data_IF_635081617358
#
_entry.id   IF_635081617358
#
_cell.length_a   1.000
_cell.length_b   1.000
_cell.length_c   1.000
_cell.angle_alpha   90.00
_cell.angle_beta   90.00
_cell.angle_gamma   90.00
#
_symmetry.space_group_name_H-M   'P 1'
#
loop_
_entity.id
_entity.type
_entity.pdbx_description
1 polymer ?
#
# COMPACT_ATOMS: atom_id res chain seq x y z
N UNK A 1 31.05 -36.37 -4.22
CA UNK A 1 30.39 -35.14 -4.12
C UNK A 1 29.90 -34.94 -3.00
N UNK A 2 29.87 -33.85 -2.64
CA UNK A 2 28.83 -33.35 -1.01
C UNK A 2 27.38 -32.57 -1.56
N UNK A 3 26.53 -33.29 -0.97
CA UNK A 3 25.07 -32.75 -1.18
C UNK A 3 24.98 -31.37 -0.91
N UNK A 4 24.18 -30.54 -1.77
CA UNK A 4 23.92 -29.22 -1.23
C UNK A 4 23.28 -29.18 -0.02
N UNK A 5 23.92 -28.33 0.93
CA UNK A 5 23.53 -28.22 2.54
C UNK A 5 22.00 -27.50 2.29
N UNK A 6 21.24 -27.99 2.80
CA UNK A 6 19.53 -27.40 2.71
C UNK A 6 20.09 -26.18 3.14
N UNK A 7 18.92 -25.17 2.35
CA UNK A 7 18.82 -23.76 2.76
C UNK A 7 17.96 -23.82 3.76
N UNK A 8 18.96 -23.95 4.92
CA UNK A 8 17.89 -23.38 6.47
C UNK A 8 17.17 -22.83 6.78
N UNK A 9 15.48 -23.07 6.33
CA UNK A 9 14.46 -21.97 6.47
C UNK A 9 14.63 -21.27 7.22
N UNK A 10 15.29 -20.38 7.35
CA UNK A 10 15.41 -18.57 7.81
C UNK A 10 14.24 -18.50 8.44
N UNK A 11 13.56 -18.72 9.63
CA UNK A 11 12.32 -17.87 9.73
C UNK A 11 12.33 -16.53 10.25
N UNK A 12 11.65 -15.44 9.56
CA UNK A 12 11.70 -14.33 9.63
C UNK A 12 11.32 -13.68 11.17
N UNK A 13 12.35 -13.45 11.78
CA UNK A 13 12.06 -12.32 13.05
C UNK A 13 10.83 -12.07 13.65
N UNK A 14 10.03 -12.32 14.32
CA UNK A 14 8.75 -11.17 14.58
C UNK A 14 8.84 -9.96 15.71
N UNK A 15 9.61 -8.98 15.09
CA UNK A 15 10.53 -7.91 15.81
C UNK A 15 9.89 -6.62 16.09
N UNK A 16 8.80 -6.53 14.79
CA UNK A 16 8.21 -5.05 14.66
C UNK A 16 7.05 -5.29 15.07
N UNK A 17 6.85 -4.16 16.33
CA UNK A 17 6.03 -3.13 16.57
C UNK A 17 5.28 -2.46 16.29
N UNK A 18 3.93 -2.18 16.99
CA UNK A 18 3.09 -1.09 16.55
C UNK A 18 3.80 0.47 16.34
N UNK A 19 4.52 0.87 16.84
CA UNK A 19 5.41 2.22 15.97
C UNK A 19 6.08 1.97 14.84
N UNK A 20 6.93 1.01 14.95
CA UNK A 20 7.49 0.12 13.50
C UNK A 20 6.78 0.03 12.06
N UNK A 21 5.81 -0.30 12.87
CA UNK A 21 4.36 -0.56 11.54
C UNK A 21 4.01 0.67 11.22
N UNK A 22 3.78 1.68 11.98
CA UNK A 22 3.16 3.27 12.01
C UNK A 22 4.53 3.74 11.07
N UNK A 23 5.49 3.71 11.32
CA UNK A 23 6.57 4.30 10.51
C UNK A 23 6.77 3.70 9.08
N UNK A 24 7.19 2.44 8.73
CA UNK A 24 6.47 1.85 8.44
C UNK A 24 5.41 2.44 6.77
N UNK A 25 4.37 2.39 7.43
CA UNK A 25 3.31 2.63 6.65
C UNK A 25 3.57 4.20 6.72
N UNK A 26 3.72 5.10 7.17
CA UNK A 26 3.88 7.21 6.76
C UNK A 26 5.40 6.84 5.71
N UNK A 27 5.96 6.10 6.10
CA UNK A 27 6.94 6.14 5.02
C UNK A 27 6.67 5.63 3.51
N UNK A 28 5.76 4.67 3.26
CA UNK A 28 5.10 3.97 2.19
C UNK A 28 4.21 5.02 1.53
N UNK A 29 3.77 5.86 2.05
CA UNK A 29 2.13 6.85 2.02
C UNK A 29 3.42 8.14 1.31
N UNK A 30 4.20 8.75 1.97
CA UNK A 30 4.91 10.19 1.67
C UNK A 30 5.56 9.91 0.82
N UNK A 31 5.61 10.55 -0.56
CA UNK A 31 6.56 10.38 -1.38
C UNK A 31 6.23 11.69 -2.31
N UNK A 32 7.09 11.59 -3.83
CA UNK A 32 7.31 12.33 -4.62
C UNK A 32 5.76 12.84 -4.86
N UNK A 33 4.63 12.83 -4.85
CA UNK A 33 3.43 13.35 -5.06
C UNK A 33 3.32 14.48 -4.31
N UNK A 34 3.53 14.46 -3.33
CA UNK A 34 3.28 15.47 -2.02
C UNK A 34 3.80 16.86 -2.45
N UNK A 35 4.95 17.03 -3.43
CA UNK A 35 6.00 17.53 -3.46
C UNK A 35 5.57 18.57 -5.27
N UNK A 36 5.13 17.36 -6.00
CA UNK A 36 5.00 17.68 -7.66
C UNK A 36 3.36 17.55 -7.67
N UNK A 37 2.64 17.07 -7.49
CA UNK A 37 1.05 17.32 -7.73
C UNK A 37 0.36 18.43 -6.65
N UNK A 38 0.63 18.56 -5.71
CA UNK A 38 -0.17 19.20 -4.39
C UNK A 38 0.10 20.81 -5.43
N UNK A 39 1.38 21.09 -5.91
CA UNK A 39 1.45 22.44 -6.73
C UNK A 39 0.59 22.96 -7.55
N UNK A 40 0.48 21.95 -8.34
CA UNK A 40 -0.47 21.64 -9.93
C UNK A 40 -2.28 21.83 -9.27
N UNK A 41 -2.40 20.65 -8.31
CA UNK A 41 -3.65 20.82 -7.99
C UNK A 41 -4.07 22.24 -7.22
N UNK A 42 -3.15 22.78 -6.26
CA UNK A 42 -3.15 23.82 -5.37
C UNK A 42 -3.99 25.22 -6.66
N UNK A 43 -2.46 24.97 -7.77
CA UNK A 43 -2.80 26.19 -8.87
C UNK A 43 -3.93 26.00 -9.94
N UNK A 44 -4.39 24.86 -9.79
CA UNK A 44 -5.94 24.47 -10.61
C UNK A 44 -7.07 24.83 -9.62
N UNK A 45 -6.86 24.83 -8.39
CA UNK A 45 -8.41 24.27 -7.91
C UNK A 45 -7.98 25.52 -6.37
N UNK A 46 -7.05 26.14 -6.46
CA UNK A 46 -6.63 28.05 -5.50
C UNK A 46 -7.15 27.11 -4.23
N UNK A 47 -7.74 28.35 -3.37
CA UNK A 47 -8.31 27.73 -1.81
C UNK A 47 -9.16 26.35 -1.60
N UNK A 48 -9.33 25.63 -2.36
CA UNK A 48 -10.58 24.82 -2.62
C UNK A 48 -9.81 23.94 -2.59
N UNK A 49 -9.03 24.04 -2.64
CA UNK A 49 -7.41 22.31 -2.53
C UNK A 49 -7.95 22.06 -1.51
N UNK A 50 -7.59 22.47 -0.46
CA UNK A 50 -7.39 22.25 1.27
C UNK A 50 -9.06 21.55 1.78
N UNK A 51 -10.34 21.88 1.11
CA UNK A 51 -11.29 20.98 1.16
C UNK A 51 -11.56 19.80 0.01
N UNK A 52 -10.69 19.64 -1.01
CA UNK A 52 -10.84 18.44 -1.77
C UNK A 52 -9.87 17.77 -0.94
N UNK A 53 -8.83 18.22 -0.50
CA UNK A 53 -7.40 17.67 0.60
C UNK A 53 -8.28 16.78 2.07
N UNK A 54 -9.38 17.27 2.09
CA UNK A 54 -10.11 16.61 3.79
C UNK A 54 -10.69 15.94 3.10
N UNK A 55 -11.41 15.98 2.23
CA UNK A 55 -12.48 15.26 1.56
C UNK A 55 -11.86 14.13 1.03
N UNK A 56 -11.06 13.88 0.17
CA UNK A 56 -10.01 12.69 0.10
C UNK A 56 -9.27 12.43 1.34
N UNK A 57 -8.92 13.17 2.80
CA UNK A 57 -8.48 12.58 4.06
C UNK A 57 -9.39 11.57 4.73
N UNK A 58 -10.89 12.08 4.11
CA UNK A 58 -11.50 10.78 5.06
C UNK A 58 -12.17 9.80 4.47
N UNK A 59 -12.11 10.13 3.21
CA UNK A 59 -12.50 8.75 2.30
C UNK A 59 -11.34 7.70 2.31
N UNK A 60 -9.76 8.08 2.32
CA UNK A 60 -8.45 7.79 2.43
C UNK A 60 -8.36 6.81 3.73
N UNK A 61 -9.07 7.50 5.20
CA UNK A 61 -9.35 7.11 6.98
C UNK A 61 -10.44 6.02 6.61
N UNK A 62 -11.77 6.29 5.73
CA UNK A 62 -12.31 5.04 5.71
C UNK A 62 -12.00 3.65 5.06
N UNK A 63 -11.02 4.18 3.74
CA UNK A 63 -10.52 3.02 3.41
C UNK A 63 -9.80 2.29 4.59
N UNK A 64 -8.44 3.07 5.15
CA UNK A 64 -7.76 2.48 6.10
C UNK A 64 -7.95 1.51 7.13
N UNK A 65 -9.57 2.00 7.77
CA UNK A 65 -10.02 1.42 8.99
C UNK A 65 -10.88 0.17 8.27
N UNK A 66 -11.33 0.24 7.28
CA UNK A 66 -11.78 -0.92 6.23
C UNK A 66 -10.38 -2.32 6.29
N UNK A 67 -9.25 -1.26 5.69
CA UNK A 67 -8.35 -2.54 5.44
C UNK A 67 -7.65 -2.92 7.14
N UNK A 68 -7.71 -2.07 7.80
CA UNK A 68 -6.91 -2.76 9.26
C UNK A 68 -8.02 -4.03 9.80
N UNK A 69 -9.44 -3.41 10.04
CA UNK A 69 -10.51 -4.50 10.27
C UNK A 69 -9.77 -5.94 9.50
N UNK A 70 -9.91 -5.82 8.48
CA UNK A 70 -9.51 -7.32 7.32
C UNK A 70 -7.66 -7.67 7.67
N UNK A 71 -6.86 -6.66 7.84
CA UNK A 71 -5.56 -7.05 8.39
C UNK A 71 -5.28 -7.88 9.88
N UNK A 72 -6.31 -7.22 10.58
CA UNK A 72 -6.87 -8.06 12.14
C UNK A 72 -7.10 -9.41 12.23
N UNK A 73 -8.17 -9.44 10.82
CA UNK A 73 -8.81 -10.97 10.98
C UNK A 73 -7.96 -11.82 10.09
N UNK A 74 -7.53 -11.56 9.27
CA UNK A 74 -6.55 -12.05 8.43
C UNK A 74 -5.14 -11.91 8.10
N UNK A 75 -4.34 -12.33 9.80
CA UNK A 75 -2.93 -12.13 9.80
C UNK A 75 -1.81 -12.45 8.80
N UNK A 76 -2.29 -12.34 7.78
CA UNK A 76 -1.08 -12.83 6.84
C UNK A 76 -0.32 -12.15 5.54
N UNK A 77 0.86 -11.96 5.28
CA UNK A 77 1.47 -11.40 4.23
C UNK A 77 0.84 -11.24 3.01
N UNK A 78 -0.26 -10.33 2.28
CA UNK A 78 -0.82 -10.37 1.25
C UNK A 78 -1.83 -9.43 1.01
N UNK A 79 -1.92 -8.57 2.13
CA UNK A 79 -2.92 -7.15 1.35
C UNK A 79 -4.12 -7.24 1.12
N UNK A 80 -4.80 -6.82 0.02
CA UNK A 80 -5.65 -7.07 -0.97
C UNK A 80 -5.89 -7.94 -1.62
N UNK A 81 -5.11 -8.15 -2.11
CA UNK A 81 -4.73 -9.83 -2.80
C UNK A 81 -5.76 -10.77 -2.17
N UNK A 82 -5.18 -11.17 -0.92
CA UNK A 82 -5.25 -12.16 -0.05
C UNK A 82 -6.68 -11.79 0.92
N UNK A 83 -6.83 -10.55 1.07
CA UNK A 83 -8.33 -10.13 1.11
C UNK A 83 -9.56 -10.74 0.24
N UNK A 84 -9.18 -9.94 -1.51
CA UNK A 84 -10.07 -10.74 -1.95
C UNK A 84 -10.32 -11.77 -2.37
N UNK A 85 -9.13 -12.62 -2.52
CA UNK A 85 -9.09 -13.69 -2.32
C UNK A 85 -9.71 -15.03 -1.67
N UNK A 86 -9.72 -14.46 -0.25
CA UNK A 86 -10.61 -15.02 0.92
C UNK A 86 -11.93 -14.43 0.72
N UNK A 87 -12.56 -13.32 0.82
CA UNK A 87 -13.96 -12.74 0.95
C UNK A 87 -14.56 -12.81 0.37
N UNK A 88 -14.36 -12.77 -1.26
CA UNK A 88 -14.73 -12.51 -2.27
C UNK A 88 -15.00 -13.89 -3.51
N UNK A 89 -13.66 -13.99 -4.12
CA UNK A 89 -13.36 -15.39 -4.91
C UNK A 89 -11.62 -15.31 -5.96
N UNK A 90 -11.10 -16.60 -5.61
CA UNK A 90 -9.60 -16.23 -6.46
C UNK A 90 -9.34 -15.32 -7.57
N UNK A 91 -10.30 -15.28 -8.05
CA UNK A 91 -9.68 -14.18 -9.71
C UNK A 91 -10.12 -12.65 -8.89
N UNK A 92 -10.80 -12.21 -8.16
CA UNK A 92 -10.73 -10.59 -7.51
C UNK A 92 -9.58 -10.83 -6.84
N UNK A 93 -9.07 -11.91 -6.05
CA UNK A 93 -7.58 -11.52 -5.56
C UNK A 93 -6.46 -11.22 -6.42
N UNK A 94 -6.73 -12.11 -7.23
CA UNK A 94 -5.88 -12.06 -9.18
C UNK A 94 -6.32 -10.97 -9.62
N UNK A 95 -7.25 -10.57 -9.85
CA UNK A 95 -7.38 -9.12 -10.46
C UNK A 95 -7.07 -7.65 -9.61
N UNK A 96 -7.02 -7.91 -8.31
CA UNK A 96 -6.76 -7.14 -7.24
C UNK A 96 -4.91 -6.66 -7.13
N UNK A 97 -3.94 -7.96 -7.10
CA UNK A 97 -3.09 -8.30 -7.34
C UNK A 97 -2.33 -7.73 -8.80
N UNK A 98 -2.89 -7.87 -9.79
CA UNK A 98 -2.76 -7.60 -11.23
C UNK A 98 -2.72 -6.15 -11.15
N UNK A 99 -3.50 -5.29 -10.65
CA UNK A 99 -4.04 -3.73 -10.64
C UNK A 99 -2.63 -3.25 -9.77
N UNK A 100 -2.63 -3.44 -8.61
CA UNK A 100 -1.74 -3.15 -7.54
C UNK A 100 -0.22 -3.31 -8.74
N UNK A 101 0.06 -4.43 -8.95
CA UNK A 101 1.59 -4.12 -9.61
C UNK A 101 1.84 -3.16 -10.84
N UNK A 102 0.41 -3.44 -11.38
CA UNK A 102 0.61 -2.17 -12.80
C UNK A 102 0.07 -0.80 -12.26
N UNK A 103 -0.47 -0.56 -11.15
CA UNK A 103 -0.51 0.99 -10.72
C UNK A 103 0.49 0.97 -9.70
N UNK A 104 1.59 0.11 -9.30
CA UNK A 104 2.83 0.51 -8.62
C UNK A 104 4.33 0.42 -9.82
N UNK A 105 4.11 -0.14 -10.71
CA UNK A 105 4.65 0.05 -12.32
C UNK A 105 5.07 1.48 -12.78
N UNK A 106 3.97 1.90 -12.62
CA UNK A 106 3.29 3.16 -13.55
C UNK A 106 3.66 4.04 -12.90
N UNK A 107 3.47 3.94 -11.28
CA UNK A 107 3.88 5.14 -10.77
C UNK A 107 5.47 5.60 -10.86
N UNK A 108 6.40 3.87 -10.41
CA UNK A 108 7.51 3.78 -10.18
C UNK A 108 8.13 4.69 -11.80
N UNK A 109 7.25 4.55 -13.40
CA UNK A 109 7.48 4.81 -14.30
C UNK A 109 7.60 6.69 -14.59
N UNK A 110 6.51 6.69 -13.93
CA UNK A 110 6.37 8.46 -13.92
C UNK A 110 7.63 9.24 -12.72
N UNK A 111 8.01 8.55 -11.81
CA UNK A 111 8.61 8.86 -11.20
C UNK A 111 10.36 8.91 -11.78
N UNK A 112 10.36 8.05 -12.32
CA UNK A 112 11.95 7.51 -13.79
C UNK A 112 11.87 9.32 -14.53
N UNK A 113 10.25 9.73 -14.82
CA UNK A 113 10.50 10.49 -15.63
C UNK A 113 10.81 12.18 -14.99
N UNK A 114 10.62 11.94 -14.27
CA UNK A 114 10.87 13.90 -13.24
C UNK A 114 9.47 14.42 -12.97
#
# INVERSE_FOLDING_TARGET
>A
MPAPSAAQSATLQRTLGLADAVAIGVGAVVGAGIFVVTGVAAGASGPAFLLALAIAGVAAACNALSSAQLAAEYPQAGGTYEYGYRVLHPWAGFAAGWLFLASKTAAAGTVGLG
#
